data_IF_340149413554
#
_entry.id   IF_340149413554
#
_cell.length_a   1.000
_cell.length_b   1.000
_cell.length_c   1.000
_cell.angle_alpha   90.00
_cell.angle_beta   90.00
_cell.angle_gamma   90.00
#
_symmetry.space_group_name_H-M   'P 1'
#
loop_
_entity.id
_entity.type
_entity.pdbx_description
1 polymer ?
#
# COMPACT_ATOMS: atom_id res chain seq x y z
N UNK A 1 11.08 2.56 -20.18
CA UNK A 1 9.63 2.66 -19.49
C UNK A 1 10.02 2.42 -18.47
N UNK A 2 9.94 3.47 -17.28
CA UNK A 2 9.78 2.48 -15.91
C UNK A 2 8.56 1.94 -15.04
N UNK A 3 8.76 0.80 -14.35
CA UNK A 3 7.43 0.30 -14.34
C UNK A 3 6.21 1.45 -13.16
N UNK A 4 7.19 2.35 -13.09
CA UNK A 4 6.26 3.27 -12.29
C UNK A 4 5.45 3.90 -13.12
N UNK A 5 5.90 4.11 -14.11
CA UNK A 5 5.26 5.13 -15.02
C UNK A 5 4.16 4.24 -16.12
N UNK A 6 4.04 3.31 -16.31
CA UNK A 6 3.33 1.88 -16.61
C UNK A 6 2.16 1.72 -15.72
N UNK A 7 2.14 1.55 -14.23
CA UNK A 7 1.31 1.79 -12.87
C UNK A 7 0.80 2.83 -12.63
N UNK A 8 1.06 4.16 -12.87
CA UNK A 8 0.74 5.00 -12.53
C UNK A 8 -0.06 6.17 -14.18
N UNK A 9 -0.29 4.89 -15.66
CA UNK A 9 -1.15 5.20 -16.48
C UNK A 9 -2.12 4.38 -15.92
N UNK A 10 -1.91 3.25 -15.94
CA UNK A 10 -2.94 2.10 -15.38
C UNK A 10 -3.57 2.42 -14.46
N UNK A 11 -3.09 2.99 -13.22
CA UNK A 11 -4.00 3.12 -11.73
C UNK A 11 -4.77 4.14 -12.20
N UNK A 12 -4.48 5.32 -13.02
CA UNK A 12 -5.81 6.53 -13.07
C UNK A 12 -6.65 6.42 -14.14
N UNK A 13 -6.30 5.12 -15.16
CA UNK A 13 -7.49 4.66 -15.86
C UNK A 13 -8.55 3.92 -14.97
N UNK A 14 -8.05 2.60 -13.97
CA UNK A 14 -8.74 1.97 -13.59
C UNK A 14 -9.67 3.09 -12.13
N UNK A 15 -8.90 4.02 -11.68
CA UNK A 15 -9.32 4.79 -10.33
C UNK A 15 -9.87 6.12 -10.37
N UNK A 16 -9.26 6.58 -11.85
CA UNK A 16 -9.70 8.22 -11.81
C UNK A 16 -11.29 8.45 -11.51
N UNK A 17 -11.95 7.33 -12.20
CA UNK A 17 -13.46 7.94 -12.19
C UNK A 17 -14.33 7.67 -10.97
N UNK A 18 -13.31 7.10 -9.75
CA UNK A 18 -13.50 6.78 -8.37
C UNK A 18 -12.79 7.64 -7.27
N UNK A 19 -12.81 9.12 -8.62
CA UNK A 19 -12.49 10.53 -7.61
C UNK A 19 -11.40 10.35 -6.58
N UNK A 20 -12.03 10.28 -4.99
CA UNK A 20 -11.09 10.39 -3.49
C UNK A 20 -9.72 9.50 -3.99
N UNK A 21 -10.55 8.14 -4.77
CA UNK A 21 -9.68 6.90 -4.69
C UNK A 21 -7.91 7.81 -5.30
N UNK A 22 -8.44 7.74 -6.48
CA UNK A 22 -7.19 8.11 -7.47
C UNK A 22 -6.63 9.31 -6.62
N UNK A 23 -6.58 10.33 -5.97
CA UNK A 23 -6.06 11.56 -5.39
C UNK A 23 -5.54 10.77 -4.83
N UNK A 24 -5.60 9.77 -3.84
CA UNK A 24 -5.34 8.91 -2.51
C UNK A 24 -3.73 8.16 -3.08
N UNK A 25 -4.17 7.00 -4.31
CA UNK A 25 -3.56 6.39 -4.93
C UNK A 25 -2.16 7.14 -5.43
N UNK A 26 -2.74 8.48 -5.91
CA UNK A 26 -0.93 9.35 -6.81
C UNK A 26 -0.67 10.22 -5.18
N UNK A 27 -1.05 10.23 -4.29
CA UNK A 27 -0.78 10.65 -3.20
C UNK A 27 0.18 9.87 -2.47
N UNK A 28 -0.05 8.42 -2.35
CA UNK A 28 0.85 7.23 -1.69
C UNK A 28 1.57 6.99 -2.63
N UNK A 29 1.82 6.93 -3.89
CA UNK A 29 2.78 7.18 -4.85
C UNK A 29 3.82 8.04 -4.55
N UNK A 30 3.46 9.62 -3.82
CA UNK A 30 4.57 10.47 -3.84
C UNK A 30 5.23 10.21 -2.54
N UNK A 31 4.77 9.74 -1.31
CA UNK A 31 5.10 9.27 -0.57
C UNK A 31 6.39 8.49 -0.86
N UNK A 32 5.88 7.29 -1.79
CA UNK A 32 6.61 6.14 -2.16
C UNK A 32 7.80 6.58 -2.79
N UNK A 33 7.99 8.01 -3.67
CA UNK A 33 9.04 8.09 -4.32
C UNK A 33 9.96 9.29 -3.23
N UNK A 34 9.80 9.93 -2.14
CA UNK A 34 10.23 10.19 -1.27
C UNK A 34 11.11 9.34 -0.41
N UNK A 35 10.77 8.09 -0.02
CA UNK A 35 11.00 6.75 0.31
C UNK A 35 12.04 5.91 -0.57
N UNK A 36 11.79 6.70 -1.80
CA UNK A 36 12.65 5.60 -2.83
C UNK A 36 14.00 5.46 -2.71
N UNK A 37 14.94 5.98 -1.82
CA UNK A 37 16.59 6.26 -1.91
C UNK A 37 16.77 5.10 -0.28
N UNK A 38 15.47 4.76 0.53
CA UNK A 38 15.72 3.79 1.84
C UNK A 38 15.37 2.42 1.49
N UNK A 39 14.70 2.27 0.52
CA UNK A 39 14.82 0.59 -0.07
C UNK A 39 16.36 0.52 -1.38
N UNK A 40 16.07 -0.74 -1.94
CA UNK A 40 17.54 -1.19 -2.05
C UNK A 40 17.51 -0.50 -3.55
N UNK A 41 18.53 -0.28 -4.91
CA UNK A 41 18.24 0.76 -5.65
C UNK A 41 17.00 0.05 -6.86
N UNK A 42 17.21 -1.15 -6.66
CA UNK A 42 16.39 -2.47 -7.59
C UNK A 42 15.22 -2.41 -7.33
N UNK A 43 14.78 -1.72 -5.86
CA UNK A 43 13.10 -1.86 -5.85
C UNK A 43 12.45 -0.59 -5.85
N UNK A 44 13.13 0.32 -5.87
CA UNK A 44 13.04 1.94 -5.60
C UNK A 44 11.18 1.92 -6.64
N UNK A 45 11.69 1.26 -7.82
CA UNK A 45 10.12 1.70 -8.86
C UNK A 45 9.37 0.75 -8.79
N UNK A 46 9.35 -0.54 -8.27
CA UNK A 46 8.66 -1.65 -7.85
C UNK A 46 7.67 -1.33 -6.49
N UNK A 47 8.41 -0.41 -5.76
CA UNK A 47 7.97 0.52 -4.41
C UNK A 47 6.68 1.99 -4.88
N UNK A 48 7.21 2.50 -5.95
CA UNK A 48 6.30 3.20 -6.63
C UNK A 48 5.29 3.17 -7.08
N UNK A 49 5.85 1.81 -8.22
CA UNK A 49 4.22 1.33 -8.92
C UNK A 49 3.21 0.54 -7.52
N UNK A 50 3.87 -0.28 -6.81
CA UNK A 50 3.34 -0.46 -6.19
C UNK A 50 1.73 0.23 -5.53
N UNK A 51 2.67 1.44 -5.54
CA UNK A 51 1.98 2.41 -4.19
C UNK A 51 0.66 3.21 -5.29
N UNK A 52 1.39 3.43 -6.51
CA UNK A 52 -0.12 3.54 -7.39
C UNK A 52 -1.48 2.24 -7.67
N UNK A 53 -1.01 1.03 -7.52
CA UNK A 53 -1.25 -0.15 -7.83
C UNK A 53 -2.48 -0.29 -6.57
N UNK A 54 -2.17 0.05 -5.42
CA UNK A 54 -2.57 -0.72 -4.69
C UNK A 54 -4.02 -0.98 -3.96
N UNK A 55 -4.72 0.07 -4.81
CA UNK A 55 -6.00 0.09 -4.48
C UNK A 55 -6.57 0.27 -5.76
N UNK A 56 -6.09 -0.40 -6.69
CA UNK A 56 -6.84 -0.59 -8.30
C UNK A 56 -8.05 -1.53 -8.06
N UNK A 57 -8.25 -2.75 -7.00
CA UNK A 57 -9.26 -3.35 -7.21
C UNK A 57 -10.26 -2.88 -6.48
N UNK A 58 -10.25 -1.92 -6.05
CA UNK A 58 -11.31 -1.21 -5.98
C UNK A 58 -12.39 -0.73 -7.50
N UNK A 59 -11.44 -0.48 -8.60
CA UNK A 59 -12.39 -0.55 -10.02
C UNK A 59 -13.51 -1.79 -10.28
N UNK A 60 -14.66 -0.75 -10.54
CA UNK A 60 -15.77 -1.57 -10.99
C UNK A 60 -15.41 -3.48 -11.79
N UNK A 61 -14.50 -2.65 -12.85
CA UNK A 61 -14.36 -3.87 -13.67
C UNK A 61 -13.47 -5.07 -13.26
N UNK A 62 -12.91 -4.79 -11.98
CA UNK A 62 -12.06 -5.62 -11.41
C UNK A 62 -13.06 -6.65 -10.37
N UNK A 63 -13.58 -5.90 -9.85
CA UNK A 63 -14.94 -6.81 -8.49
C UNK A 63 -15.35 -7.80 -8.68
N UNK A 64 -14.38 -8.92 -8.09
CA UNK A 64 -15.06 -10.03 -8.38
C UNK A 64 -15.04 -10.67 -6.92
N UNK A 65 -14.08 -10.40 -6.20
CA UNK A 65 -14.86 -10.75 -4.29
C UNK A 65 -15.26 -9.89 -3.72
N UNK A 66 -15.02 -8.55 -4.23
CA UNK A 66 -15.20 -7.62 -3.35
C UNK A 66 -14.80 -6.88 -2.12
N UNK A 67 -13.31 -7.72 -2.13
CA UNK A 67 -12.08 -7.39 -1.55
C UNK A 67 -10.79 -6.96 -2.22
N UNK A 68 -10.70 -5.60 -2.44
CA UNK A 68 -9.70 -4.66 -3.43
C UNK A 68 -8.24 -5.49 -3.56
N UNK A 69 -7.74 -6.02 -2.01
CA UNK A 69 -6.01 -6.11 -2.24
C UNK A 69 -6.37 -7.51 -2.85
N UNK A 70 -7.03 -8.28 -3.21
CA UNK A 70 -7.43 -9.57 -3.74
C UNK A 70 -7.90 -9.62 -5.11
N UNK A 71 -8.52 -8.69 -5.64
CA UNK A 71 -9.35 -8.71 -6.80
C UNK A 71 -7.88 -7.63 -7.44
N UNK A 72 -7.66 -6.45 -6.88
CA UNK A 72 -6.39 -6.13 -7.10
C UNK A 72 -5.11 -6.70 -7.67
N UNK A 73 -4.34 -7.80 -6.80
CA UNK A 73 -3.57 -8.64 -7.12
C UNK A 73 -4.07 -9.50 -8.31
N UNK A 74 -5.10 -10.22 -8.27
CA UNK A 74 -5.30 -11.17 -9.21
C UNK A 74 -5.23 -10.66 -11.06
N UNK A 75 -5.68 -9.22 -10.94
CA UNK A 75 -5.61 -8.42 -11.80
C UNK A 75 -4.12 -8.26 -12.45
N UNK A 76 -3.35 -7.84 -11.60
CA UNK A 76 -1.75 -7.68 -12.13
C UNK A 76 -1.27 -8.98 -11.92
N UNK A 77 -1.74 -10.41 -11.63
CA UNK A 77 -0.94 -11.79 -12.02
C UNK A 77 -1.24 -11.86 -13.66
N UNK A 78 -2.52 -11.32 -13.51
CA UNK A 78 -2.83 -11.86 -15.35
C UNK A 78 -2.44 -10.90 -16.33
N UNK A 79 -1.79 -9.23 -15.99
CA UNK A 79 -0.86 -8.88 -16.62
C UNK A 79 0.53 -9.32 -16.47
N UNK A 80 1.21 -10.76 -15.66
CA UNK A 80 2.08 -10.66 -15.67
C UNK A 80 2.96 -10.21 -14.78
N UNK A 81 2.78 -9.82 -13.81
CA UNK A 81 2.82 -8.67 -13.00
C UNK A 81 2.70 -9.58 -11.37
N UNK A 82 3.87 -10.82 -11.19
CA UNK A 82 3.81 -11.46 -9.86
C UNK A 82 4.55 -10.84 -8.79
N UNK A 83 5.27 -10.11 -8.41
CA UNK A 83 5.54 -9.29 -7.23
C UNK A 83 4.78 -8.19 -7.07
N UNK A 84 4.09 -7.43 -7.86
CA UNK A 84 3.23 -6.37 -7.70
C UNK A 84 2.36 -7.09 -7.28
N UNK A 85 1.61 -8.08 -7.67
CA UNK A 85 0.43 -8.56 -7.45
C UNK A 85 0.60 -9.13 -5.71
N UNK A 86 1.69 -9.67 -5.13
CA UNK A 86 1.90 -10.25 -3.97
C UNK A 86 1.51 -8.80 -2.96
N UNK A 87 2.31 -7.96 -3.40
CA UNK A 87 2.37 -6.47 -3.10
C UNK A 87 1.23 -6.07 -2.81
N UNK A 88 0.36 -5.75 -3.76
CA UNK A 88 -1.23 -5.59 -3.58
C UNK A 88 -1.75 -6.49 -2.69
N UNK A 89 -1.85 -7.74 -2.57
CA UNK A 89 -2.03 -8.73 -2.50
C UNK A 89 -2.02 -8.71 -0.26
N UNK A 90 -0.88 -8.20 -0.17
CA UNK A 90 -0.84 -8.41 1.24
C UNK A 90 -0.61 -6.69 1.77
N UNK A 91 -1.41 -5.43 1.09
CA UNK A 91 -1.12 -4.59 1.34
C UNK A 91 -1.61 -4.00 3.07
N UNK A 92 -1.05 -3.37 3.98
CA UNK A 92 -1.70 -2.83 5.51
C UNK A 92 -1.90 -4.03 5.77
N UNK A 93 -3.58 -4.30 5.99
CA UNK A 93 -4.10 -5.21 6.69
C UNK A 93 -4.99 -6.08 6.36
N UNK A 94 -4.37 -6.06 4.79
CA UNK A 94 -5.55 -7.53 3.82
C UNK A 94 -5.25 -8.65 4.41
N UNK A 95 -4.38 -9.17 5.00
CA UNK A 95 -4.07 -10.33 5.36
C UNK A 95 -5.30 -10.92 6.52
N UNK A 96 -4.90 -10.04 7.66
CA UNK A 96 -6.34 -10.09 8.81
C UNK A 96 -7.39 -9.86 8.05
N UNK A 97 -7.82 -8.55 7.06
CA UNK A 97 -9.36 -9.13 6.22
C UNK A 97 -9.62 -10.32 5.82
N UNK A 98 -8.94 -10.71 4.57
CA UNK A 98 -8.44 -11.77 4.73
C UNK A 98 -9.32 -13.41 5.26
N UNK A 99 -8.62 -12.94 6.29
CA UNK A 99 -9.33 -14.36 6.87
C UNK A 99 -10.70 -13.99 7.83
N UNK A 100 -11.02 -13.19 8.21
CA UNK A 100 -12.72 -12.16 8.43
C UNK A 100 -13.39 -12.52 7.57
N UNK A 101 -13.04 -12.39 6.33
CA UNK A 101 -13.87 -12.79 4.72
C UNK A 101 -13.70 -13.91 4.58
N UNK A 102 -12.71 -15.26 5.25
CA UNK A 102 -13.21 -16.38 4.53
C UNK A 102 -12.31 -16.26 3.00
N UNK A 103 -11.52 -15.71 2.77
CA UNK A 103 -10.60 -15.33 1.77
C UNK A 103 -8.93 -15.99 1.81
N UNK A 104 -8.89 -16.52 3.08
CA UNK A 104 -7.38 -16.48 3.37
C UNK A 104 -6.91 -17.43 2.30
N UNK A 105 -7.04 -18.18 1.77
CA UNK A 105 -6.90 -19.26 1.03
C UNK A 105 -6.83 -18.80 -0.65
N UNK A 106 -7.34 -17.67 -1.06
CA UNK A 106 -7.34 -17.32 -2.13
C UNK A 106 -6.30 -16.40 -1.65
N UNK A 107 -6.49 -15.52 -0.99
CA UNK A 107 -4.46 -15.02 -0.86
C UNK A 107 -3.62 -15.29 -0.81
N UNK A 108 -3.42 -16.86 0.24
CA UNK A 108 -2.10 -17.38 0.15
C UNK A 108 -1.62 -17.86 -1.65
N UNK A 109 -2.41 -17.63 -2.51
CA UNK A 109 -1.93 -17.82 -4.02
C UNK A 109 -0.98 -16.89 -4.01
N UNK A 110 -0.36 -15.83 -3.37
CA UNK A 110 0.13 -14.93 -3.91
C UNK A 110 1.54 -14.55 -2.66
N UNK A 111 2.42 -13.93 -3.04
CA UNK A 111 3.69 -14.56 -2.44
C UNK A 111 3.65 -13.14 -1.22
N UNK A 112 4.06 -13.44 -0.09
CA UNK A 112 3.80 -12.59 0.86
C UNK A 112 5.09 -12.46 1.07
N UNK A 113 5.89 -10.98 0.35
CA UNK A 113 7.28 -10.75 0.61
C UNK A 113 7.97 -10.42 2.03
N UNK A 114 7.26 -9.45 3.11
CA UNK A 114 7.54 -9.32 4.36
C UNK A 114 8.57 -9.01 4.70
N UNK A 115 8.89 -7.86 3.26
CA UNK A 115 10.28 -7.17 2.88
C UNK A 115 10.30 -5.78 3.44
N UNK A 116 10.91 -4.75 3.23
CA UNK A 116 11.18 -3.30 3.29
C UNK A 116 10.48 -2.39 2.74
N UNK A 117 10.14 -3.23 1.33
CA UNK A 117 9.20 -2.66 0.16
C UNK A 117 7.42 -3.13 0.60
N UNK A 118 7.54 -3.55 1.46
CA UNK A 118 5.62 -3.82 1.96
C UNK A 118 5.89 -3.30 3.33
N UNK A 119 6.83 -3.02 4.20
CA UNK A 119 6.83 -2.11 5.28
C UNK A 119 6.82 -1.15 4.93
N UNK A 120 7.37 -0.07 3.72
CA UNK A 120 7.22 0.89 2.90
C UNK A 120 5.74 1.36 2.11
N UNK A 121 5.37 0.49 1.70
CA UNK A 121 4.23 0.21 0.83
C UNK A 121 3.15 0.80 2.11
N UNK A 122 3.18 -0.13 3.06
CA UNK A 122 2.39 0.48 4.56
C UNK A 122 2.53 1.40 5.03
N UNK A 123 3.77 1.65 5.81
CA UNK A 123 3.71 3.59 5.88
C UNK A 123 3.35 4.13 4.44
N UNK A 124 3.20 4.17 3.56
CA UNK A 124 2.84 5.38 2.78
C UNK A 124 1.27 5.47 2.78
N UNK A 125 0.48 4.07 2.57
CA UNK A 125 -1.14 4.48 2.65
C UNK A 125 -0.89 4.81 4.59
N UNK A 126 -0.82 4.35 5.09
CA UNK A 126 -1.19 4.45 6.44
C UNK A 126 -0.66 6.23 6.92
N UNK A 127 -0.07 6.83 5.99
CA UNK A 127 -0.07 8.28 6.17
C UNK A 127 -0.41 9.43 5.41
N UNK A 128 -1.52 8.32 4.29
CA UNK A 128 -1.98 9.37 3.33
C UNK A 128 -3.78 9.01 3.41
N UNK A 129 -4.45 9.89 3.67
CA UNK A 129 -5.97 10.25 3.79
C UNK A 129 -6.58 9.85 2.56
N UNK A 130 -7.72 9.97 3.01
CA UNK A 130 -8.13 9.25 1.40
C UNK A 130 -8.71 10.67 0.45
N UNK A 131 -8.11 12.06 0.43
CA UNK A 131 -8.30 13.18 0.25
C UNK A 131 -6.91 13.28 -1.11
N UNK A 132 -5.59 12.67 -0.69
CA UNK A 132 -4.56 12.59 -0.87
C UNK A 132 -3.46 13.64 0.86
N UNK A 133 -4.13 14.02 1.54
CA UNK A 133 -3.83 14.93 2.59
C UNK A 133 -3.02 14.11 3.26
N UNK A 134 -1.84 14.83 3.85
CA UNK A 134 -0.92 13.87 5.38
C UNK A 134 -1.45 13.43 6.31
N UNK A 135 -1.16 12.71 7.14
CA UNK A 135 -1.30 12.09 8.19
C UNK A 135 -0.65 11.43 8.57
N UNK A 136 -0.88 11.36 10.04
CA UNK A 136 -0.17 10.31 10.86
C UNK A 136 -0.74 9.25 10.80
N UNK A 137 -0.13 7.85 11.44
CA UNK A 137 -0.33 6.26 11.18
C UNK A 137 -2.07 6.68 12.27
N UNK A 138 -1.98 6.87 13.48
CA UNK A 138 -2.99 7.25 14.09
C UNK A 138 -4.06 7.94 13.93
N UNK A 139 -3.71 9.11 13.38
CA UNK A 139 -5.16 9.47 12.90
C UNK A 139 -5.71 9.00 11.18
N UNK A 140 -4.66 8.61 10.50
CA UNK A 140 -5.26 7.62 9.99
C UNK A 140 -6.03 6.34 9.98
N UNK A 141 -5.36 5.82 10.88
CA UNK A 141 -6.30 4.78 11.42
C UNK A 141 -7.70 5.36 12.21
N UNK A 142 -7.60 6.41 13.07
CA UNK A 142 -9.26 6.65 13.54
C UNK A 142 -9.89 7.32 12.21
N UNK A 143 -9.54 7.54 11.09
CA UNK A 143 -10.68 7.99 10.23
C UNK A 143 -10.59 6.89 9.48
N UNK A 144 -10.23 5.79 9.09
CA UNK A 144 -10.55 4.28 8.70
C UNK A 144 -11.89 4.21 9.54
N UNK A 145 -11.50 3.99 10.76
CA UNK A 145 -12.66 3.81 11.96
C UNK A 145 -13.72 4.67 12.09
N UNK A 146 -13.44 6.11 12.00
CA UNK A 146 -14.95 6.80 11.55
C UNK A 146 -15.41 6.50 10.36
N UNK A 147 -15.16 5.98 8.88
CA UNK A 147 -15.74 5.83 7.73
C UNK A 147 -16.23 4.17 7.86
N UNK A 148 -15.91 3.29 8.24
CA UNK A 148 -16.45 2.40 8.04
C UNK A 148 -16.61 1.86 9.46
N UNK A 149 -16.90 2.41 10.20
CA UNK A 149 -17.51 1.95 11.23
C UNK A 149 -16.46 0.45 12.44
N UNK A 150 -16.92 0.87 13.49
CA UNK A 150 -16.20 -0.21 14.78
C UNK A 150 -16.59 -1.83 14.32
N UNK A 151 -17.65 -2.16 13.51
CA UNK A 151 -18.37 -3.39 13.45
C UNK A 151 -17.64 -3.77 11.89
N UNK A 152 -16.63 -3.19 11.35
CA UNK A 152 -16.32 -3.55 9.62
C UNK A 152 -15.16 -4.04 9.66
N UNK A 153 -15.24 -5.10 8.76
CA UNK A 153 -14.25 -6.05 8.74
C UNK A 153 -12.83 -5.52 8.51
N UNK A 154 -13.09 -4.00 7.67
CA UNK A 154 -11.66 -3.52 7.74
C UNK A 154 -11.01 -2.69 8.75
N UNK A 155 -12.10 -2.17 9.88
CA UNK A 155 -11.59 -1.85 11.17
C UNK A 155 -10.96 -2.86 11.90
N UNK A 156 -11.74 -3.84 11.89
CA UNK A 156 -11.43 -5.44 13.09
C UNK A 156 -9.92 -5.50 11.85
N UNK A 157 -9.89 -5.77 11.10
CA UNK A 157 -8.15 -6.12 10.29
C UNK A 157 -7.34 -5.23 10.59
N UNK A 158 -7.47 -3.73 10.84
CA UNK A 158 -6.70 -3.01 11.10
C UNK A 158 -6.33 -2.98 12.03
N UNK A 159 -7.40 -2.94 13.06
CA UNK A 159 -7.09 -2.83 14.49
C UNK A 159 -6.44 -4.81 14.98
N UNK A 160 -6.49 -5.44 14.35
CA UNK A 160 -5.59 -6.78 14.33
C UNK A 160 -4.20 -6.58 14.52
N UNK A 161 -4.17 -6.10 12.96
CA UNK A 161 -2.63 -5.86 12.57
C UNK A 161 -1.84 -4.55 13.00
N UNK A 162 -2.61 -3.39 13.32
CA UNK A 162 -1.70 -2.86 14.51
C UNK A 162 -0.75 -2.64 14.78
N UNK A 163 -0.60 -3.72 15.74
CA UNK A 163 0.91 -4.27 16.80
C UNK A 163 2.15 -4.33 15.46
N UNK A 164 2.04 -4.95 14.32
CA UNK A 164 3.37 -5.04 12.79
C UNK A 164 2.92 -3.80 12.18
N UNK A 165 2.16 -3.67 12.10
CA UNK A 165 2.11 -2.17 11.27
C UNK A 165 3.12 -1.52 11.70
N UNK A 166 2.57 -0.48 13.26
CA UNK A 166 3.29 0.41 13.71
C UNK A 166 5.16 -0.11 13.82
N UNK A 167 5.48 -1.57 13.62
CA UNK A 167 6.77 -1.83 13.83
C UNK A 167 7.24 -1.62 12.20
N UNK A 168 6.53 -1.96 11.11
CA UNK A 168 6.84 -1.30 9.97
C UNK A 168 7.03 0.34 9.68
N UNK A 169 6.00 0.35 10.40
CA UNK A 169 6.08 2.31 10.74
C UNK A 169 7.50 2.31 11.48
N UNK A 170 8.07 2.02 12.53
CA UNK A 170 9.42 2.29 13.11
C UNK A 170 9.76 2.07 12.38
N UNK A 171 9.85 1.28 11.40
CA UNK A 171 11.37 0.70 10.66
C UNK A 171 11.55 1.59 9.47
N UNK A 172 10.51 2.21 8.54
CA UNK A 172 10.65 3.16 8.05
C UNK A 172 11.07 4.46 8.33
N UNK A 173 10.81 4.87 9.72
CA UNK A 173 10.81 6.16 10.39
C UNK A 173 12.83 5.93 11.15
N UNK A 174 13.17 4.87 10.95
CA UNK A 174 14.65 4.40 11.60
C UNK A 174 15.58 4.70 10.24
N UNK A 175 14.88 4.49 8.84
CA UNK A 175 16.13 4.38 8.08
C UNK A 175 15.72 5.83 7.65
N UNK A 176 14.87 6.97 7.88
CA UNK A 176 14.60 8.04 7.70
C UNK A 176 16.02 9.01 7.91
N UNK A 177 15.61 8.52 9.79
CA UNK A 177 16.85 9.15 11.16
C UNK A 177 18.05 9.08 10.20
N UNK A 178 18.55 7.50 10.10
CA UNK A 178 19.48 7.48 9.44
C UNK A 178 20.44 7.82 8.60
N UNK A 179 19.42 7.73 7.62
CA UNK A 179 19.70 9.09 6.69
C UNK A 179 19.72 10.05 6.61
N UNK A 180 19.08 10.58 7.16
CA UNK A 180 19.33 12.12 7.32
C UNK A 180 20.55 12.21 8.01
N UNK A 181 21.15 11.25 8.92
CA UNK A 181 22.37 11.49 10.27
C UNK A 181 23.47 11.56 9.00
N UNK A 182 23.43 10.40 8.02
CA UNK A 182 24.16 10.18 7.18
C UNK A 182 24.51 11.65 6.30
N UNK A 183 23.40 11.96 5.60
CA UNK A 183 23.35 13.40 5.12
C UNK A 183 24.18 14.36 5.93
N UNK A 184 23.88 14.65 7.51
CA UNK A 184 24.56 15.69 7.93
C UNK A 184 26.10 15.23 8.58
N UNK A 185 26.79 14.15 8.65
CA UNK A 185 27.92 13.56 8.91
C UNK A 185 28.55 13.97 7.33
N UNK A 186 27.97 13.95 6.31
CA UNK A 186 29.13 14.40 4.74
C UNK A 186 28.19 15.40 3.90
N UNK A 187 28.31 16.98 4.60
CA UNK A 187 28.13 17.39 3.63
C UNK A 187 28.51 18.37 2.90
N UNK A 188 28.02 18.09 1.79
CA UNK A 188 28.62 18.36 0.70
C UNK A 188 29.47 19.26 -0.15
#
# INVERSE_FOLDING_TARGET
>A
MQLSDWAEGHARDLLKPLGRRWRHSEAVAAVARELASLVPPGDADVLVASAYLHDVGYAPSLAITGFHPLDGARHLRSLGNARLAGLVAYHTAAREEAELRGLGSALSKFDDERGIVSAALAYCDLTVGPSGERMTPEQRRLDVEARYGKDSPVTASLRSAWPELLKAIEQVDELQRQAAQALAAHPR
#
